data_IF_844487239678
#
_entry.id   IF_844487239678
#
_cell.length_a   1.000
_cell.length_b   1.000
_cell.length_c   1.000
_cell.angle_alpha   90.00
_cell.angle_beta   90.00
_cell.angle_gamma   90.00
#
_symmetry.space_group_name_H-M   'P 1'
#
loop_
_entity.id
_entity.type
_entity.pdbx_description
1 polymer ?
#
# COMPACT_ATOMS: atom_id res chain seq x y z
N UNK A 1 22.82 15.87 2.46
CA UNK A 1 21.37 16.72 2.16
C UNK A 1 20.44 17.14 0.81
N UNK A 2 21.17 17.71 0.45
CA UNK A 2 21.04 18.17 -1.31
C UNK A 2 20.33 16.68 -2.20
N UNK A 3 21.21 15.42 -2.42
CA UNK A 3 20.82 14.56 -3.48
C UNK A 3 20.06 13.98 -3.07
N UNK A 4 19.72 13.48 -1.59
CA UNK A 4 19.01 12.75 -0.78
C UNK A 4 17.72 13.85 -0.79
N UNK A 5 17.14 15.13 -0.58
CA UNK A 5 16.11 15.91 -1.17
C UNK A 5 15.75 15.97 -2.47
N UNK A 6 16.74 15.85 -3.62
CA UNK A 6 16.53 15.80 -5.07
C UNK A 6 16.03 15.14 -5.48
N UNK A 7 16.65 13.86 -4.34
CA UNK A 7 15.86 12.65 -4.85
C UNK A 7 14.63 12.00 -4.48
N UNK A 8 14.39 12.88 -3.13
CA UNK A 8 12.86 12.62 -3.03
C UNK A 8 12.15 13.65 -3.89
N UNK A 9 12.10 14.85 -4.21
CA UNK A 9 11.06 15.01 -5.30
C UNK A 9 11.04 15.25 -6.06
N UNK A 10 12.31 14.31 -7.04
CA UNK A 10 12.30 13.79 -8.19
C UNK A 10 11.34 12.82 -7.91
N UNK A 11 11.66 11.56 -7.18
CA UNK A 11 10.38 10.47 -6.86
C UNK A 11 9.33 11.07 -6.67
N UNK A 12 8.89 12.01 -5.68
CA UNK A 12 7.57 12.35 -5.43
C UNK A 12 6.62 12.62 -6.73
N UNK A 13 7.65 13.64 -7.09
CA UNK A 13 7.39 14.35 -8.88
C UNK A 13 7.18 13.08 -9.75
N UNK A 14 8.12 11.96 -9.97
CA UNK A 14 8.12 10.56 -10.76
C UNK A 14 6.58 9.90 -10.39
N UNK A 15 6.33 10.00 -9.19
CA UNK A 15 5.44 8.80 -9.01
C UNK A 15 4.17 9.72 -8.96
N UNK A 16 4.00 10.68 -8.73
CA UNK A 16 2.97 11.55 -8.82
C UNK A 16 2.43 11.38 -10.56
N UNK A 17 3.51 11.81 -11.30
CA UNK A 17 3.43 11.76 -12.86
C UNK A 17 3.00 10.81 -13.69
N UNK A 18 3.87 9.65 -12.76
CA UNK A 18 3.52 8.24 -13.39
C UNK A 18 2.09 7.82 -13.45
N UNK A 19 1.78 8.01 -11.97
CA UNK A 19 -0.22 7.40 -11.61
C UNK A 19 -0.98 8.01 -12.20
N UNK A 20 -1.15 9.77 -12.20
CA UNK A 20 -1.72 10.68 -13.16
C UNK A 20 -1.82 10.45 -14.69
N UNK A 21 -0.45 9.60 -15.08
CA UNK A 21 -0.40 9.29 -16.75
C UNK A 21 -1.33 7.80 -16.45
N UNK A 22 -0.84 6.80 -15.76
CA UNK A 22 -2.33 5.76 -15.91
C UNK A 22 -3.38 5.99 -15.79
N UNK A 23 -3.85 6.61 -14.31
CA UNK A 23 -4.78 7.17 -14.35
C UNK A 23 -5.74 7.49 -15.05
N UNK A 24 -5.24 8.55 -16.39
CA UNK A 24 -5.90 8.83 -17.37
C UNK A 24 -6.02 7.64 -18.56
N UNK A 25 -5.12 7.13 -18.68
CA UNK A 25 -4.76 6.47 -19.76
C UNK A 25 -5.88 5.03 -19.27
N UNK A 26 -5.97 4.87 -18.04
CA UNK A 26 -6.91 3.85 -17.80
C UNK A 26 -8.53 4.25 -17.90
N UNK A 27 -8.83 5.20 -17.31
CA UNK A 27 -10.21 6.11 -17.20
C UNK A 27 -10.66 6.31 -18.42
N UNK A 28 -9.74 6.10 -19.66
CA UNK A 28 -9.86 6.85 -20.68
C UNK A 28 -10.22 5.62 -21.83
N UNK A 29 -9.81 4.12 -21.45
CA UNK A 29 -10.02 2.84 -22.18
C UNK A 29 -11.21 2.14 -21.10
N UNK A 30 -11.10 1.98 -20.00
CA UNK A 30 -11.76 0.80 -19.43
C UNK A 30 -12.62 1.36 -18.55
N UNK A 31 -14.25 1.52 -19.43
CA UNK A 31 -14.66 1.59 -19.10
C UNK A 31 -15.89 0.15 -18.79
N UNK A 32 -15.23 -0.65 -17.92
CA UNK A 32 -16.49 -1.89 -17.41
C UNK A 32 -17.34 -1.48 -16.42
N UNK A 33 -18.16 -2.65 -16.11
CA UNK A 33 -18.79 -2.49 -14.66
C UNK A 33 -18.48 -3.29 -14.05
N UNK A 34 -16.89 -3.84 -14.31
CA UNK A 34 -16.23 -5.04 -13.48
C UNK A 34 -15.26 -3.84 -12.64
N UNK A 35 -15.43 -2.52 -13.03
CA UNK A 35 -14.47 -1.65 -12.08
C UNK A 35 -15.03 -0.60 -11.22
N UNK A 36 -16.34 -0.86 -11.14
CA UNK A 36 -17.30 -0.49 -10.63
C UNK A 36 -17.89 -0.31 -9.17
N UNK A 37 -17.90 0.27 -8.48
CA UNK A 37 -18.60 -0.12 -7.18
C UNK A 37 -19.06 0.77 -6.40
N UNK A 38 -20.56 0.57 -5.78
CA UNK A 38 -21.98 1.70 -5.44
C UNK A 38 -20.68 1.79 -3.82
N UNK A 39 -20.43 3.10 -4.03
CA UNK A 39 -19.41 3.69 -2.18
C UNK A 39 -21.38 3.70 -1.01
N UNK A 40 -20.77 4.32 0.18
CA UNK A 40 -21.83 3.73 1.18
C UNK A 40 -22.94 4.99 0.84
N UNK A 41 -22.74 6.16 0.06
CA UNK A 41 -23.64 7.04 -0.32
C UNK A 41 -24.91 6.68 -1.37
N UNK A 42 -24.45 4.98 -2.28
CA UNK A 42 -25.02 4.29 -2.57
C UNK A 42 -24.58 5.05 -4.45
N UNK A 43 -23.47 5.91 -4.64
CA UNK A 43 -23.04 6.49 -6.09
C UNK A 43 -21.87 5.71 -6.11
N UNK A 44 -21.38 5.12 -7.64
CA UNK A 44 -21.25 4.41 -8.51
C UNK A 44 -19.69 5.31 -8.55
N UNK A 45 -18.42 4.42 -8.15
CA UNK A 45 -17.10 4.85 -8.11
C UNK A 45 -16.03 4.28 -8.99
N UNK A 46 -15.07 4.10 -9.52
CA UNK A 46 -14.06 3.66 -10.29
C UNK A 46 -13.05 2.92 -9.14
N UNK A 47 -12.61 1.83 -9.54
CA UNK A 47 -11.55 1.24 -9.04
C UNK A 47 -10.36 1.40 -9.70
N UNK A 48 -10.31 1.84 -10.65
CA UNK A 48 -9.49 1.89 -11.56
C UNK A 48 -7.79 2.64 -11.20
N UNK A 49 -8.09 3.42 -9.89
CA UNK A 49 -7.13 4.26 -9.09
C UNK A 49 -6.43 3.20 -8.82
N UNK A 50 -6.65 1.59 -7.90
CA UNK A 50 -5.65 1.34 -7.54
C UNK A 50 -4.62 0.58 -8.68
N UNK A 51 -5.15 0.11 -9.74
CA UNK A 51 -4.30 -0.07 -11.33
C UNK A 51 -3.40 0.86 -11.32
N UNK A 52 -3.50 1.99 -11.54
CA UNK A 52 -3.00 3.49 -11.98
C UNK A 52 -2.42 3.83 -10.81
N UNK A 53 -2.07 3.55 -9.32
CA UNK A 53 -1.41 3.76 -8.40
C UNK A 53 0.03 2.40 -8.60
N UNK A 54 -0.77 1.01 -9.01
CA UNK A 54 0.40 0.04 -8.94
C UNK A 54 1.20 0.31 -10.40
N UNK A 55 0.52 0.48 -11.29
CA UNK A 55 1.49 0.74 -12.42
C UNK A 55 2.22 2.23 -12.65
N UNK A 56 1.88 3.62 -11.51
CA UNK A 56 2.54 4.25 -11.49
C UNK A 56 3.52 4.00 -10.25
N UNK A 57 3.42 3.99 -9.45
CA UNK A 57 4.00 3.38 -8.35
C UNK A 57 5.83 2.60 -8.69
N UNK A 58 5.47 1.30 -8.84
CA UNK A 58 5.57 0.82 -9.25
C UNK A 58 6.66 0.88 -10.60
N UNK A 59 5.85 1.37 -11.57
CA UNK A 59 6.67 1.74 -12.92
C UNK A 59 7.72 3.24 -12.46
N UNK A 60 7.29 3.97 -11.50
CA UNK A 60 8.27 5.05 -11.69
C UNK A 60 9.77 3.95 -10.48
N UNK A 61 9.18 3.47 -9.36
CA UNK A 61 10.26 2.44 -8.87
C UNK A 61 11.22 1.83 -9.74
N UNK A 62 11.02 1.09 -11.16
CA UNK A 62 11.83 0.47 -11.83
C UNK A 62 12.54 1.33 -12.47
N UNK A 63 12.33 2.67 -12.67
CA UNK A 63 13.59 3.25 -13.71
C UNK A 63 13.77 4.74 -13.05
N UNK A 64 13.27 4.79 -11.47
CA UNK A 64 13.90 6.02 -10.72
C UNK A 64 15.50 6.03 -10.77
N UNK A 65 15.88 7.40 -11.07
CA UNK A 65 17.57 7.38 -10.80
C UNK A 65 18.04 7.23 -9.68
N UNK A 66 19.37 6.37 -9.37
CA UNK A 66 19.98 6.01 -8.36
C UNK A 66 19.72 5.13 -7.43
N UNK A 67 18.45 4.19 -7.84
CA UNK A 67 18.19 3.23 -6.51
C UNK A 67 19.04 2.01 -7.69
N UNK A 68 19.55 1.13 -6.77
CA UNK A 68 20.25 0.04 -7.05
C UNK A 68 18.90 -0.59 -7.82
N UNK A 69 19.68 -2.02 -8.45
CA UNK A 69 18.95 -2.93 -9.27
C UNK A 69 18.29 -3.97 -8.12
N UNK A 70 18.89 -4.30 -7.15
CA UNK A 70 18.19 -5.21 -6.79
C UNK A 70 16.90 -4.56 -6.11
N UNK A 71 16.79 -3.37 -5.40
CA UNK A 71 16.01 -2.75 -4.87
C UNK A 71 14.73 -2.22 -5.95
N UNK A 72 15.10 -1.69 -6.97
CA UNK A 72 14.23 -1.76 -8.29
C UNK A 72 13.28 -3.17 -8.31
N UNK A 73 13.98 -3.91 -8.45
CA UNK A 73 13.28 -5.40 -8.59
C UNK A 73 11.82 -5.63 -6.95
N UNK A 74 12.97 -5.46 -6.01
CA UNK A 74 12.36 -5.93 -4.95
C UNK A 74 10.95 -4.29 -4.46
N UNK A 75 11.25 -3.27 -5.17
CA UNK A 75 9.64 -2.38 -5.27
C UNK A 75 8.50 -3.08 -6.66
N UNK A 76 9.26 -3.54 -7.70
CA UNK A 76 8.08 -3.87 -8.64
C UNK A 76 7.51 -5.25 -8.05
N UNK A 77 8.54 -6.13 -7.13
CA UNK A 77 7.98 -7.33 -6.70
C UNK A 77 6.81 -7.49 -5.42
N UNK A 78 7.36 -6.30 -4.62
CA UNK A 78 6.01 -5.91 -3.87
C UNK A 78 5.17 -5.25 -4.45
N UNK A 79 5.43 -3.70 -4.81
CA UNK A 79 4.27 -2.80 -5.52
C UNK A 79 3.03 -3.93 -6.75
N UNK A 80 4.02 -3.93 -7.58
CA UNK A 80 3.45 -4.80 -8.88
C UNK A 80 2.64 -6.28 -8.19
N UNK A 81 3.40 -7.05 -7.92
CA UNK A 81 2.91 -8.26 -7.34
C UNK A 81 1.91 -8.34 -5.85
N UNK A 82 2.03 -7.67 -4.94
CA UNK A 82 0.71 -7.31 -3.70
C UNK A 82 -0.43 -6.72 -4.57
N UNK A 83 -0.61 -5.35 -5.80
CA UNK A 83 -1.16 -5.23 -6.36
C UNK A 83 -1.90 -5.61 -7.50
N UNK A 84 -1.65 -6.54 -8.07
CA UNK A 84 -2.10 -7.76 -8.90
C UNK A 84 -3.03 -8.85 -8.07
N UNK A 85 -2.49 -8.80 -7.10
CA UNK A 85 -3.20 -9.54 -5.91
C UNK A 85 -4.55 -9.00 -5.45
N UNK A 86 -4.27 -7.58 -4.99
CA UNK A 86 -5.27 -6.63 -5.04
C UNK A 86 -6.05 -6.97 -5.80
N UNK A 87 -6.01 -6.08 -6.75
CA UNK A 87 -6.48 -6.02 -8.23
C UNK A 87 -7.51 -7.95 -8.24
N UNK A 88 -7.07 -8.80 -8.55
CA UNK A 88 -7.72 -9.89 -8.57
C UNK A 88 -8.64 -10.18 -7.19
N UNK A 89 -8.85 -9.92 -6.04
CA UNK A 89 -9.74 -9.76 -5.15
C UNK A 89 -10.63 -8.05 -5.41
N UNK A 90 -10.50 -7.41 -5.89
CA UNK A 90 -11.20 -6.36 -6.45
C UNK A 90 -11.95 -7.02 -7.39
N UNK A 91 -12.13 -7.69 -8.35
CA UNK A 91 -12.40 -8.18 -9.56
C UNK A 91 -13.26 -9.60 -9.45
N UNK A 92 -12.56 -10.48 -8.65
CA UNK A 92 -13.10 -11.51 -8.49
C UNK A 92 -13.58 -12.50 -6.88
N UNK A 93 -12.97 -11.31 -5.59
CA UNK A 93 -13.33 -11.33 -4.22
C UNK A 93 -14.82 -12.03 -3.89
N UNK A 94 -15.32 -13.29 -3.29
CA UNK A 94 -16.64 -13.50 -3.28
C UNK A 94 -16.97 -12.46 -1.67
N UNK A 95 -17.89 -12.28 -1.10
CA UNK A 95 -18.15 -11.85 0.38
C UNK A 95 -18.32 -13.52 1.29
N UNK A 96 -17.33 -14.49 0.83
CA UNK A 96 -17.50 -15.75 1.44
C UNK A 96 -16.14 -16.13 2.74
N UNK A 97 -16.17 -15.93 3.37
CA UNK A 97 -15.52 -15.89 4.83
C UNK A 97 -14.82 -14.34 5.39
N UNK A 98 -15.08 -13.77 6.54
CA UNK A 98 -14.65 -12.40 6.78
C UNK A 98 -13.56 -12.94 7.60
N UNK A 99 -12.77 -12.58 7.56
CA UNK A 99 -10.63 -12.32 8.24
C UNK A 99 -10.21 -13.44 8.03
N UNK A 100 -8.78 -12.82 8.38
CA UNK A 100 -7.43 -13.40 8.74
C UNK A 100 -7.99 -15.14 8.87
N UNK A 101 -8.42 -15.75 10.45
CA UNK A 101 -8.02 -16.79 10.92
C UNK A 101 -9.37 -17.51 9.88
N UNK A 102 -9.96 -16.93 9.34
CA UNK A 102 -11.44 -17.57 8.41
C UNK A 102 -10.15 -18.42 7.30
N UNK A 103 -9.98 -17.66 6.48
CA UNK A 103 -9.22 -17.69 5.39
C UNK A 103 -7.76 -19.41 5.61
N UNK A 104 -7.30 -18.81 6.72
CA UNK A 104 -6.30 -19.84 7.21
C UNK A 104 -7.24 -20.66 7.73
N UNK A 105 -7.97 -21.25 8.18
CA UNK A 105 -9.01 -22.17 9.03
C UNK A 105 -9.25 -22.59 7.65
N UNK A 106 -10.05 -22.50 6.24
CA UNK A 106 -9.87 -22.74 5.25
C UNK A 106 -9.26 -23.87 4.68
N UNK A 107 -7.97 -22.47 4.32
CA UNK A 107 -6.71 -23.50 3.87
C UNK A 107 -6.18 -24.68 5.09
N UNK A 108 -6.21 -24.69 5.81
CA UNK A 108 -6.02 -26.27 7.01
C UNK A 108 -6.82 -26.83 6.42
N UNK A 109 -8.15 -26.57 5.91
CA UNK A 109 -9.04 -27.57 5.65
C UNK A 109 -8.67 -28.39 4.19
N UNK A 110 -7.96 -27.53 3.50
CA UNK A 110 -7.61 -27.97 2.16
C UNK A 110 -8.12 -26.96 0.52
N UNK A 111 -8.93 -26.47 1.31
CA UNK A 111 -10.04 -25.30 1.18
C UNK A 111 -9.34 -24.06 0.18
N UNK A 112 -9.13 -24.18 -1.09
CA UNK A 112 -8.27 -22.83 -1.63
C UNK A 112 -9.49 -21.56 -1.78
N UNK A 113 -9.68 -20.55 -1.10
CA UNK A 113 -10.13 -19.27 -1.02
C UNK A 113 -9.38 -18.22 -1.31
N UNK A 114 -10.40 -17.03 -2.07
CA UNK A 114 -9.71 -16.21 -3.04
C UNK A 114 -8.69 -15.14 -2.03
N UNK A 115 -9.08 -15.36 -0.70
CA UNK A 115 -8.42 -14.98 0.51
C UNK A 115 -7.16 -15.41 0.69
N UNK A 116 -6.57 -17.11 0.92
CA UNK A 116 -6.08 -17.68 0.86
C UNK A 116 -5.20 -17.45 0.18
N UNK A 117 -5.67 -17.22 -1.63
CA UNK A 117 -4.59 -16.90 -2.60
C UNK A 117 -3.74 -15.61 -2.35
N UNK A 118 -4.70 -15.25 -2.11
CA UNK A 118 -4.30 -13.35 -1.79
C UNK A 118 -3.45 -13.47 -0.18
N UNK A 119 -3.46 -13.74 0.52
CA UNK A 119 -2.48 -14.02 2.04
C UNK A 119 -1.34 -15.02 1.37
N UNK A 120 -1.41 -16.21 0.54
CA UNK A 120 -0.39 -16.88 0.05
C UNK A 120 0.73 -15.75 -1.11
N UNK A 121 -0.22 -15.16 -1.78
CA UNK A 121 0.31 -14.34 -2.77
C UNK A 121 1.00 -13.20 -2.19
N UNK A 122 0.84 -12.48 -1.37
CA UNK A 122 1.25 -11.32 -0.71
C UNK A 122 2.17 -11.39 -0.05
N UNK A 123 1.92 -12.80 0.78
CA UNK A 123 3.88 -12.93 1.42
C UNK A 123 4.40 -13.92 0.78
N UNK A 124 4.44 -14.92 -0.48
CA UNK A 124 5.03 -14.96 -1.30
C UNK A 124 6.02 -13.56 -1.74
N UNK A 125 5.58 -12.50 -2.38
CA UNK A 125 5.83 -11.36 -3.18
C UNK A 125 6.83 -10.57 -2.20
N UNK A 126 5.67 -10.28 -1.09
CA UNK A 126 6.89 -9.91 0.40
C UNK A 126 7.76 -10.43 0.87
N UNK A 127 8.09 -12.14 1.16
CA UNK A 127 9.01 -12.69 1.27
C UNK A 127 10.27 -12.85 -0.47
N UNK A 128 9.77 -12.68 -1.25
CA UNK A 128 10.58 -12.44 -2.51
C UNK A 128 11.23 -11.00 -2.70
N UNK A 129 10.68 -10.39 -2.19
CA UNK A 129 11.39 -8.56 -2.19
C UNK A 129 12.29 -8.41 -1.19
N UNK A 130 11.54 -8.99 0.58
CA UNK A 130 12.51 -8.98 1.14
C UNK A 130 14.15 -9.79 1.41
N UNK A 131 14.23 -11.07 0.36
CA UNK A 131 15.47 -11.53 -0.10
C UNK A 131 16.26 -11.15 -0.92
N UNK A 132 16.02 -10.13 -1.67
CA UNK A 132 16.33 -9.21 -2.74
C UNK A 132 17.54 -7.97 -1.52
N UNK A 133 16.45 -7.38 -0.98
CA UNK A 133 17.07 -6.40 0.41
C UNK A 133 17.87 -6.56 1.26
N UNK A 134 17.25 -8.04 1.90
CA UNK A 134 18.24 -8.53 3.04
C UNK A 134 19.26 -9.45 3.32
N UNK A 135 19.74 -9.53 4.58
CA UNK A 135 21.29 -10.29 4.73
C UNK A 135 20.91 -11.32 5.40
N UNK A 136 20.83 -12.88 4.80
CA UNK A 136 20.27 -13.89 5.67
C UNK A 136 19.11 -14.51 5.57
N UNK A 137 18.68 -15.56 5.92
CA UNK A 137 17.60 -16.07 6.46
C UNK A 137 16.70 -15.07 7.50
N UNK A 138 16.74 -15.04 8.45
CA UNK A 138 16.01 -14.56 9.63
C UNK A 138 15.59 -13.05 9.14
N UNK A 139 16.59 -12.40 8.50
CA UNK A 139 16.13 -11.03 8.13
C UNK A 139 15.28 -10.80 6.82
N UNK A 140 15.51 -12.04 6.12
CA UNK A 140 14.61 -12.24 4.44
C UNK A 140 12.99 -12.31 5.63
N UNK A 141 13.10 -13.32 6.40
CA UNK A 141 11.62 -13.54 7.10
C UNK A 141 11.49 -12.50 7.47
N UNK A 142 11.50 -11.98 8.73
CA UNK A 142 11.20 -10.62 9.33
C UNK A 142 10.80 -9.72 8.35
N UNK A 143 11.69 -9.43 7.30
CA UNK A 143 11.32 -8.27 6.51
C UNK A 143 10.33 -8.75 5.96
N UNK A 144 10.28 -10.11 4.84
CA UNK A 144 8.99 -10.77 4.23
C UNK A 144 7.69 -10.04 4.73
N UNK A 145 7.33 -10.58 6.65
CA UNK A 145 6.61 -10.75 7.27
C UNK A 145 6.03 -8.78 7.56
N UNK A 146 6.97 -8.14 7.53
CA UNK A 146 6.77 -6.89 7.33
C UNK A 146 5.73 -6.28 5.85
N UNK A 147 6.36 -6.28 4.98
CA UNK A 147 5.82 -6.11 3.69
C UNK A 147 4.90 -6.47 3.85
N UNK A 148 4.88 -8.05 3.84
CA UNK A 148 3.30 -8.52 3.89
C UNK A 148 2.65 -7.92 4.41
N UNK A 149 2.72 -7.70 5.92
CA UNK A 149 1.66 -7.58 6.72
C UNK A 149 1.26 -6.14 6.80
N UNK A 150 2.66 -4.86 6.09
CA UNK A 150 2.07 -3.45 5.61
C UNK A 150 1.12 -3.55 4.72
N UNK A 151 1.19 -4.26 4.02
CA UNK A 151 0.13 -4.40 2.78
C UNK A 151 -0.88 -4.47 3.03
N UNK A 152 -1.35 -5.89 3.85
CA UNK A 152 -2.80 -6.70 4.36
C UNK A 152 -3.04 -5.12 5.45
N UNK A 153 -2.26 -4.60 5.95
CA UNK A 153 -2.52 -3.05 7.20
C UNK A 153 -3.82 -2.34 6.36
N UNK A 154 -2.32 -1.84 5.16
CA UNK A 154 -2.80 -0.48 4.33
C UNK A 154 -4.56 -1.03 3.94
N UNK A 155 -4.75 -2.13 3.48
CA UNK A 155 -6.22 -2.53 2.81
C UNK A 155 -6.93 -2.76 4.37
N UNK A 156 -6.35 -3.23 5.53
CA UNK A 156 -7.40 -2.43 6.62
C UNK A 156 -7.83 -1.32 6.49
N UNK A 157 -7.30 -0.21 6.08
CA UNK A 157 -7.57 1.06 6.75
C UNK A 157 -8.47 1.39 4.91
N UNK A 158 -8.40 0.94 3.74
CA UNK A 158 -9.17 1.06 2.86
C UNK A 158 -10.83 1.07 2.92
N UNK A 159 -11.13 1.51 4.04
CA UNK A 159 -13.09 1.35 4.09
C UNK A 159 -13.60 2.40 3.92
N UNK A 160 -12.86 3.74 3.67
CA UNK A 160 -13.09 4.87 3.41
C UNK A 160 -12.73 6.09 2.67
N UNK A 161 -13.34 6.40 1.66
CA UNK A 161 -12.48 7.52 1.00
C UNK A 161 -11.13 8.55 1.43
N UNK A 162 -10.15 7.76 0.72
CA UNK A 162 -8.63 8.57 0.52
C UNK A 162 -8.19 7.97 2.18
N UNK A 163 -8.47 7.18 3.01
CA UNK A 163 -8.16 6.51 4.29
C UNK A 163 -6.91 6.01 4.13
N UNK A 164 -6.72 4.71 3.34
CA UNK A 164 -5.21 4.35 3.30
C UNK A 164 -3.98 5.14 2.72
N UNK A 165 -4.25 6.38 1.58
CA UNK A 165 -3.36 6.97 1.37
C UNK A 165 -3.46 8.46 2.53
N UNK A 166 -3.81 8.54 3.62
CA UNK A 166 -3.25 9.24 4.29
C UNK A 166 -2.79 8.28 5.30
N UNK A 167 -3.30 7.70 5.61
CA UNK A 167 -2.54 6.31 6.59
C UNK A 167 -1.31 6.13 6.06
N UNK A 168 -0.91 6.10 5.05
CA UNK A 168 0.15 5.75 3.98
C UNK A 168 1.19 7.23 4.44
N UNK A 169 0.54 8.19 4.26
CA UNK A 169 1.07 9.42 4.33
C UNK A 169 2.00 10.21 5.73
N UNK A 170 0.57 9.56 6.67
CA UNK A 170 1.11 10.02 7.80
C UNK A 170 2.45 8.65 8.45
N UNK A 171 2.30 7.30 7.79
CA UNK A 171 3.62 7.11 7.80
C UNK A 171 4.83 6.85 7.13
N UNK A 172 4.40 7.19 6.11
CA UNK A 172 5.45 7.23 5.38
C UNK A 172 6.55 8.83 5.45
N UNK A 173 5.49 9.89 6.02
CA UNK A 173 6.30 11.09 6.44
C UNK A 173 7.31 11.24 6.90
N UNK A 174 7.12 10.79 8.17
CA UNK A 174 8.10 10.73 9.24
C UNK A 174 9.74 9.77 8.81
N UNK A 175 9.60 8.13 8.36
CA UNK A 175 10.44 7.68 7.49
C UNK A 175 10.85 8.26 6.66
N UNK A 176 10.45 9.19 5.69
CA UNK A 176 11.30 10.08 4.66
C UNK A 176 12.05 11.06 5.03
N UNK A 177 11.20 11.57 6.28
CA UNK A 177 12.08 12.67 7.36
C UNK A 177 13.44 12.12 7.41
N UNK A 178 13.42 10.91 8.04
CA UNK A 178 14.12 10.31 8.65
C UNK A 178 15.43 9.46 7.52
N UNK A 179 15.06 9.34 6.41
CA UNK A 179 15.71 8.98 5.16
C UNK A 179 16.58 9.90 4.76
N UNK A 180 15.97 11.74 5.01
CA UNK A 180 16.61 12.97 4.36
C UNK A 180 17.62 13.12 5.65
N UNK A 181 17.53 12.92 6.73
CA UNK A 181 18.24 13.37 7.96
C UNK A 181 19.20 12.03 8.02
N UNK A 182 19.07 11.49 7.74
CA UNK A 182 20.29 10.25 7.26
C UNK A 182 21.05 10.33 6.08
N UNK A 183 20.79 11.16 5.31
CA UNK A 183 21.38 11.47 3.90
C UNK A 183 21.11 10.26 2.90
N UNK A 184 20.05 9.41 3.19
CA UNK A 184 19.80 8.31 2.45
C UNK A 184 18.96 8.43 1.23
N UNK A 185 20.06 8.30 0.03
CA UNK A 185 19.30 8.83 -0.88
C UNK A 185 17.86 7.21 -1.33
N UNK A 186 18.62 6.72 -1.62
CA UNK A 186 17.80 5.17 -1.64
C UNK A 186 16.41 5.11 -1.16
N UNK A 187 16.53 5.14 0.48
CA UNK A 187 15.28 4.96 1.16
C UNK A 187 14.74 6.14 0.93
N UNK A 188 14.96 7.48 0.76
CA UNK A 188 14.05 8.66 0.72
C UNK A 188 13.89 8.45 -1.05
N UNK A 189 14.26 8.07 -2.04
CA UNK A 189 13.51 7.88 -3.21
C UNK A 189 12.26 6.14 -2.84
N UNK A 190 12.60 5.66 -2.24
CA UNK A 190 11.71 4.26 -2.34
C UNK A 190 10.70 4.64 -1.50
N UNK A 191 10.47 5.76 -0.36
CA UNK A 191 9.21 6.12 0.33
C UNK A 191 8.53 7.28 -0.90
N UNK A 192 9.20 8.22 -1.69
CA UNK A 192 8.63 9.64 -1.42
C UNK A 192 8.28 9.23 -2.98
N UNK A 193 8.49 8.09 -4.30
CA UNK A 193 7.85 7.48 -4.97
C UNK A 193 6.05 7.60 -4.79
N UNK A 194 5.79 6.28 -4.37
CA UNK A 194 4.54 5.40 -3.56
C UNK A 194 3.70 6.92 -2.75
N UNK A 195 4.81 7.90 -1.95
CA UNK A 195 3.67 8.85 -1.15
C UNK A 195 3.03 10.17 -2.38
N UNK A 196 4.09 10.36 -3.74
CA UNK A 196 3.98 10.87 -4.21
C UNK A 196 3.00 10.63 -5.96
N UNK A 197 2.78 9.07 -5.80
CA UNK A 197 1.99 8.18 -6.29
C UNK A 197 -0.16 8.61 -5.72
N UNK A 198 0.19 8.51 -4.59
CA UNK A 198 -0.70 8.39 -3.87
C UNK A 198 -1.49 9.50 -3.61
N UNK A 199 -0.71 10.85 -3.23
CA UNK A 199 -1.04 11.93 -3.39
C UNK A 199 -1.53 12.52 -4.32
N UNK A 200 -1.35 12.39 -5.87
CA UNK A 200 -1.50 12.93 -6.79
C UNK A 200 -2.96 12.16 -6.87
N UNK A 201 -3.42 10.91 -6.76
CA UNK A 201 -4.35 10.32 -6.83
C UNK A 201 -5.91 10.66 -5.83
N UNK A 202 -5.30 11.00 -4.88
CA UNK A 202 -5.59 11.54 -3.36
C UNK A 202 -7.37 12.64 -3.87
N UNK A 203 -7.09 13.08 -4.51
CA UNK A 203 -8.30 13.89 -4.70
C UNK A 203 -9.73 13.55 -5.46
N UNK A 204 -9.39 12.52 -6.40
CA UNK A 204 -10.50 11.31 -7.11
C UNK A 204 -10.53 10.90 -6.05
N UNK A 205 -10.51 10.19 -4.89
CA UNK A 205 -10.46 9.15 -4.01
C UNK A 205 -11.81 10.01 -2.85
N UNK A 206 -11.06 10.77 -2.01
CA UNK A 206 -11.46 12.12 -1.64
C UNK A 206 -12.87 12.39 -2.22
N UNK A 207 -13.32 13.04 -3.28
CA UNK A 207 -14.07 13.44 -4.11
C UNK A 207 -15.54 12.12 -4.01
N UNK A 208 -14.77 10.78 -3.76
CA UNK A 208 -15.33 9.61 -3.77
C UNK A 208 -15.56 9.35 -5.32
N UNK A 209 -14.85 9.77 -6.37
CA UNK A 209 -15.23 8.94 -7.73
C UNK A 209 -14.50 7.74 -8.04
N UNK A 210 -13.44 7.68 -7.49
CA UNK A 210 -12.32 6.64 -7.52
C UNK A 210 -12.32 5.82 -6.47
N UNK A 211 -11.23 4.84 -5.60
CA UNK A 211 -10.88 4.15 -4.43
C UNK A 211 -9.80 3.55 -4.99
N UNK A 212 -8.51 3.70 -4.36
CA UNK A 212 -7.67 2.48 -4.11
C UNK A 212 -7.74 1.16 -4.15
N UNK A 213 -8.86 1.04 -3.98
CA UNK A 213 -9.37 -0.36 -3.60
C UNK A 213 -8.27 -1.42 -3.13
N UNK A 214 -8.19 -2.97 -3.15
CA UNK A 214 -7.56 -3.97 -2.71
C UNK A 214 -5.74 -3.84 -3.67
N UNK A 215 -5.91 -3.67 -4.74
CA UNK A 215 -5.24 -3.19 -5.80
C UNK A 215 -4.06 -2.11 -5.12
N UNK A 216 -4.27 -1.12 -4.99
CA UNK A 216 -3.94 0.12 -4.46
C UNK A 216 -3.74 0.27 -3.18
N UNK A 217 -4.16 -0.38 -2.28
CA UNK A 217 -3.84 -0.19 -0.59
C UNK A 217 -2.87 -1.26 -0.40
N UNK A 218 -3.02 -2.58 -1.02
CA UNK A 218 -1.79 -3.52 -0.77
C UNK A 218 -0.27 -2.91 -1.48
N UNK A 219 -0.19 -2.60 -2.72
CA UNK A 219 0.75 -1.78 -3.07
C UNK A 219 1.41 -0.60 -2.30
N UNK A 220 0.63 0.31 -1.64
CA UNK A 220 1.17 1.70 -0.86
C UNK A 220 1.39 0.91 -0.16
N UNK A 221 0.96 -0.51 0.75
CA UNK A 221 1.49 -1.00 2.19
C UNK A 221 2.73 -1.99 1.63
N UNK A 222 2.76 -2.24 0.39
CA UNK A 222 3.77 -3.37 0.66
C UNK A 222 5.52 -2.48 0.42
N UNK A 223 5.23 -1.03 -0.54
CA UNK A 223 6.10 -0.18 -0.99
C UNK A 223 6.62 0.30 0.22
N UNK A 224 5.86 0.68 0.79
CA UNK A 224 5.88 1.43 2.37
C UNK A 224 6.62 0.66 3.34
N UNK A 225 6.56 -0.52 3.35
CA UNK A 225 7.06 -1.71 4.06
C UNK A 225 8.53 -1.87 3.29
N UNK A 226 8.34 -2.15 2.49
CA UNK A 226 9.64 -2.16 1.65
C UNK A 226 10.72 -1.19 1.90
N UNK A 227 10.29 -0.21 1.66
CA UNK A 227 11.09 0.87 2.25
C UNK A 227 11.54 1.62 3.67
N UNK A 228 10.45 0.72 4.63
CA UNK A 228 10.74 1.00 5.95
C UNK A 228 11.49 -0.15 6.35
N UNK A 229 11.68 -1.53 6.01
CA UNK A 229 12.60 -2.76 6.09
C UNK A 229 14.39 -2.53 5.59
N UNK A 230 14.17 -1.53 4.74
CA UNK A 230 15.42 -1.06 3.87
C UNK A 230 16.37 -0.22 4.59
N UNK A 231 15.21 0.88 4.74
CA UNK A 231 15.79 2.01 5.88
C UNK A 231 16.15 1.90 7.27
N UNK A 232 15.21 1.06 8.11
CA UNK A 232 15.47 0.69 9.63
C UNK A 232 16.48 0.38 9.82
N UNK A 233 16.75 0.58 11.33
CA UNK A 233 17.72 -0.82 11.48
C UNK A 233 17.13 -2.15 12.48
N UNK A 234 17.71 -2.81 12.76
CA UNK A 234 16.76 -3.96 13.08
C UNK A 234 16.29 -3.78 14.23
N UNK A 235 15.97 -2.96 15.23
CA UNK A 235 15.19 -2.53 16.24
C UNK A 235 13.78 -1.93 15.59
N UNK A 236 14.23 -0.88 15.29
CA UNK A 236 13.25 -0.59 14.16
C UNK A 236 12.54 -1.58 12.84
N UNK A 237 12.83 -2.51 12.76
CA UNK A 237 12.42 -3.75 11.70
C UNK A 237 11.59 -4.23 12.72
N UNK A 238 12.12 -5.03 14.26
CA UNK A 238 10.91 -5.25 14.70
C UNK A 238 10.14 -4.78 15.56
N UNK A 239 10.35 -3.77 15.51
CA UNK A 239 9.28 -2.27 15.91
C UNK A 239 8.03 -2.25 15.17
N UNK A 240 8.15 -2.21 13.84
CA UNK A 240 7.62 -2.15 12.77
C UNK A 240 6.66 -3.55 12.71
N UNK A 241 7.46 -4.35 12.35
CA UNK A 241 6.77 -5.77 12.57
C UNK A 241 5.56 -6.47 13.57
N UNK A 242 5.77 -5.79 15.00
CA UNK A 242 5.15 -5.46 16.42
C UNK A 242 3.90 -4.83 15.84
N UNK A 243 4.12 -4.42 15.33
CA UNK A 243 3.00 -2.46 15.43
C UNK A 243 2.11 -3.10 14.42
N UNK A 244 2.93 -3.77 13.38
CA UNK A 244 1.89 -4.46 12.44
C UNK A 244 0.73 -5.82 12.62
N UNK A 245 1.60 -6.38 13.25
CA UNK A 245 1.34 -8.04 13.77
C UNK A 245 0.28 -7.36 15.13
N UNK A 246 0.72 -6.56 15.71
CA UNK A 246 -0.44 -5.80 16.82
C UNK A 246 -1.93 -5.15 16.45
N UNK A 247 -1.91 -4.20 15.29
CA UNK A 247 -2.83 -3.69 14.92
C UNK A 247 -3.74 -4.41 13.74
N UNK A 248 -3.11 -5.72 13.02
CA UNK A 248 -3.51 -7.07 11.87
C UNK A 248 -4.64 -7.51 13.13
N UNK A 249 -3.41 -7.94 14.48
CA UNK A 249 -4.61 -8.85 15.19
C UNK A 249 -5.71 -7.76 15.67
N UNK A 250 -5.66 -6.84 16.51
CA UNK A 250 -6.43 -5.54 16.83
C UNK A 250 -7.84 -5.41 15.68
N UNK A 251 -7.70 -5.37 14.51
CA UNK A 251 -8.47 -5.49 13.72
C UNK A 251 -9.32 -6.86 13.36
N UNK A 252 -9.10 -7.87 14.01
CA UNK A 252 -10.08 -9.21 13.83
C UNK A 252 -11.02 -8.72 15.24
N UNK A 253 -10.98 -7.90 16.09
CA UNK A 253 -11.87 -7.70 17.14
C UNK A 253 -12.08 -6.64 17.73
N UNK A 254 -11.81 -5.41 16.64
CA UNK A 254 -11.48 -4.10 17.12
C UNK A 254 -12.46 -3.68 15.66
N UNK A 255 -13.33 -2.32 15.40
CA UNK A 255 -13.62 -1.81 13.76
C UNK A 255 -12.17 -0.79 13.77
N UNK A 256 -11.24 -0.22 13.28
CA UNK A 256 -10.73 0.92 12.64
C UNK A 256 -11.43 2.13 12.30
N UNK A 257 -12.67 2.25 11.94
CA UNK A 257 -13.10 2.74 11.89
C UNK A 257 -14.48 3.04 12.75
N UNK A 258 -14.54 1.98 13.67
CA UNK A 258 -15.42 3.04 15.23
C UNK A 258 -14.42 3.43 15.68
N UNK A 259 -12.85 2.85 15.92
CA UNK A 259 -12.08 3.51 16.73
C UNK A 259 -11.64 5.19 16.29
N UNK A 260 -11.73 5.11 14.64
CA UNK A 260 -11.30 6.67 14.07
C UNK A 260 -12.52 7.55 14.06
N UNK A 261 -13.90 6.97 14.49
CA UNK A 261 -15.03 7.95 14.50
C UNK A 261 -15.18 8.50 15.90
N UNK A 262 -15.06 7.76 16.80
CA UNK A 262 -15.04 8.10 18.25
C UNK A 262 -13.69 8.68 19.18
N UNK A 263 -12.98 8.62 18.27
CA UNK A 263 -11.71 10.22 18.90
C UNK A 263 -11.64 11.57 17.86
N UNK A 264 -12.08 12.32 18.85
CA UNK A 264 -11.88 13.62 17.79
C UNK A 264 -10.78 14.04 16.99
N UNK A 265 -9.69 13.45 17.26
CA UNK A 265 -8.93 13.76 16.59
C UNK A 265 -8.60 13.32 15.15
N UNK A 266 -8.51 11.87 15.31
CA UNK A 266 -8.31 10.92 14.21
C UNK A 266 -9.50 11.09 13.57
N UNK A 267 -10.65 11.29 13.84
CA UNK A 267 -11.91 11.47 13.47
C UNK A 267 -11.65 12.86 12.28
N UNK A 268 -10.80 14.26 12.98
CA UNK A 268 -11.22 15.33 12.21
C UNK A 268 -10.10 15.05 10.76
N UNK A 269 -8.97 14.18 11.06
CA UNK A 269 -7.90 13.88 10.25
C UNK A 269 -8.48 12.86 9.27
N UNK A 270 -9.39 12.02 9.21
CA UNK A 270 -10.17 10.99 8.57
C UNK A 270 -11.09 11.93 7.91
N UNK A 271 -11.91 12.36 7.72
CA UNK A 271 -12.68 13.74 7.43
C UNK A 271 -12.18 14.77 6.53
N UNK A 272 -10.83 14.68 6.75
CA UNK A 272 -10.15 16.14 6.21
C UNK A 272 -10.62 15.82 4.32
N UNK A 273 -10.57 17.10 4.02
CA UNK A 273 -10.31 17.19 2.16
C UNK A 273 -12.21 16.06 1.59
N UNK A 274 -12.43 15.49 2.61
CA UNK A 274 -13.82 14.25 2.02
C UNK A 274 -15.20 15.08 1.73
N UNK A 275 -15.93 15.06 1.08
CA UNK A 275 -17.29 15.29 0.63
C UNK A 275 -17.81 15.69 2.25
N UNK A 276 -18.59 16.88 1.89
CA UNK A 276 -19.69 16.83 3.33
C UNK A 276 -20.27 15.96 3.62
N UNK A 277 -20.87 15.81 4.60
CA UNK A 277 -21.52 14.84 4.93
C UNK A 277 -23.30 14.81 4.53
#
# INVERSE_FOLDING_TARGET
MARALLGALAGAVLGAVAARAAYTALTAKARSKEWERTNHRGETLTLLEGPAFVAGAAGALAIAPGLPAKARLAAVLAGAGSGALGAYDDLYGGSSSKGFKGHLSALARGQVTSGAVKILGIGATGLGAAALVSRGPLDTLVNGAAIAGSANLANLFDLRPGRAIKVGLMAGGPLLAACLLRRDAVGAALVAVPLGAGAALLPEDLGEQAMLGDAGANALGALLGLAAVTTLGRRGRYALLGTVAALTAASEKISFTKVIAANPVLHRIDMLGRRPA
#
